data_IF_987067549595
#
_entry.id   IF_987067549595
#
_cell.length_a   1.000
_cell.length_b   1.000
_cell.length_c   1.000
_cell.angle_alpha   90.00
_cell.angle_beta   90.00
_cell.angle_gamma   90.00
#
_symmetry.space_group_name_H-M   'P 1'
#
loop_
_entity.id
_entity.type
_entity.pdbx_description
1 polymer ?
#
# COMPACT_ATOMS: atom_id res chain seq x y z
N UNK A 1 -8.94 11.68 16.71
CA UNK A 1 -10.65 11.24 16.13
C UNK A 1 -10.10 10.84 14.62
N UNK A 2 -9.32 11.21 13.73
CA UNK A 2 -8.84 10.96 12.35
C UNK A 2 -8.48 9.36 12.13
N UNK A 3 -8.20 8.76 12.74
CA UNK A 3 -7.42 7.74 12.93
C UNK A 3 -7.72 6.65 11.87
N UNK A 4 -9.05 6.64 12.12
CA UNK A 4 -9.59 5.48 11.11
C UNK A 4 -10.20 5.55 10.06
N UNK A 5 -9.34 6.69 8.92
CA UNK A 5 -9.96 6.49 7.59
C UNK A 5 -9.62 5.63 6.64
N UNK A 6 -8.51 5.13 6.91
CA UNK A 6 -8.43 3.85 5.82
C UNK A 6 -9.37 2.78 5.98
N UNK A 7 -10.02 2.55 6.69
CA UNK A 7 -11.52 1.53 6.64
C UNK A 7 -12.50 1.80 5.35
N UNK A 8 -12.37 2.81 5.40
CA UNK A 8 -13.67 3.69 4.27
C UNK A 8 -12.68 3.20 2.58
N UNK A 9 -11.67 3.20 2.44
CA UNK A 9 -11.04 3.36 1.44
C UNK A 9 -11.15 1.96 0.28
N UNK A 10 -12.27 0.65 0.74
CA UNK A 10 -12.67 -0.25 0.04
C UNK A 10 -13.76 0.26 -0.25
N UNK A 11 -14.77 0.64 0.51
CA UNK A 11 -16.21 0.97 0.04
C UNK A 11 -16.19 1.99 -0.99
N UNK A 12 -15.25 3.26 -0.83
CA UNK A 12 -15.03 4.40 -1.46
C UNK A 12 -14.30 3.33 -3.34
N UNK A 13 -13.50 2.73 -3.21
CA UNK A 13 -13.20 1.86 -4.53
C UNK A 13 -14.45 0.75 -5.09
N UNK A 14 -15.33 0.04 -4.14
CA UNK A 14 -16.22 -0.56 -4.50
C UNK A 14 -17.53 0.69 -5.07
N UNK A 15 -17.36 1.83 -4.39
CA UNK A 15 -18.37 2.40 -4.90
C UNK A 15 -17.71 3.51 -6.86
N UNK A 16 -16.31 3.20 -6.49
CA UNK A 16 -15.86 4.09 -8.20
C UNK A 16 -15.91 3.11 -8.99
N UNK A 17 -16.20 1.53 -8.68
CA UNK A 17 -16.74 0.47 -9.70
C UNK A 17 -17.52 0.98 -10.98
N UNK A 18 -18.72 1.72 -10.46
CA UNK A 18 -19.78 2.29 -10.94
C UNK A 18 -20.84 3.52 -11.27
N UNK A 19 -19.51 4.49 -10.37
CA UNK A 19 -19.60 5.91 -10.45
C UNK A 19 -18.33 6.73 -10.66
N UNK A 20 -18.62 7.17 -12.09
CA UNK A 20 -17.23 7.65 -12.56
C UNK A 20 -17.02 8.85 -11.92
N UNK A 21 -17.39 10.09 -10.95
CA UNK A 21 -16.92 11.09 -10.44
C UNK A 21 -15.94 10.57 -9.11
N UNK A 22 -16.62 9.15 -8.49
CA UNK A 22 -15.98 9.05 -7.45
C UNK A 22 -14.52 8.24 -8.03
N UNK A 23 -14.61 7.60 -9.40
CA UNK A 23 -13.42 6.87 -9.90
C UNK A 23 -12.30 7.99 -9.96
N UNK A 24 -12.44 9.13 -10.71
CA UNK A 24 -11.97 10.53 -10.62
C UNK A 24 -11.37 10.51 -9.11
N UNK A 25 -11.99 10.74 -8.20
CA UNK A 25 -11.41 10.95 -6.86
C UNK A 25 -10.54 9.68 -6.31
N UNK A 26 -10.78 8.63 -6.48
CA UNK A 26 -10.02 7.78 -6.28
C UNK A 26 -8.93 7.63 -6.80
N UNK A 27 -8.66 7.94 -8.17
CA UNK A 27 -7.15 8.02 -9.03
C UNK A 27 -6.79 9.10 -8.40
N UNK A 28 -7.14 10.35 -8.75
CA UNK A 28 -5.98 11.15 -8.05
C UNK A 28 -6.02 11.18 -6.44
N UNK A 29 -6.12 10.85 -5.74
CA UNK A 29 -5.86 10.25 -4.47
C UNK A 29 -4.58 8.91 -4.47
N UNK A 30 -5.21 8.15 -4.97
CA UNK A 30 -3.94 6.90 -5.18
C UNK A 30 -2.99 7.19 -6.16
N UNK A 31 -2.98 8.39 -7.09
CA UNK A 31 -1.84 8.98 -7.78
C UNK A 31 -1.12 9.62 -6.55
N UNK A 32 -1.83 10.49 -5.87
CA UNK A 32 -1.24 11.27 -5.00
C UNK A 32 -0.21 10.75 -3.85
N UNK A 33 -0.77 9.40 -3.30
CA UNK A 33 -0.07 8.81 -2.79
C UNK A 33 0.74 7.86 -3.39
N UNK A 34 0.89 7.29 -4.28
CA UNK A 34 1.46 6.81 -5.09
C UNK A 34 3.24 7.11 -5.18
N UNK A 35 3.07 8.88 -5.69
CA UNK A 35 4.53 9.55 -5.96
C UNK A 35 4.55 9.51 -4.62
N UNK A 36 4.09 10.23 -3.80
CA UNK A 36 4.77 10.26 -2.02
C UNK A 36 5.57 8.94 -1.48
N UNK A 37 4.52 7.90 -1.83
CA UNK A 37 5.22 6.84 -1.20
C UNK A 37 6.28 6.22 -2.09
N UNK A 38 6.43 6.80 -3.77
CA UNK A 38 7.35 6.25 -4.63
C UNK A 38 8.78 7.45 -3.68
N UNK A 39 8.43 8.68 -3.68
CA UNK A 39 9.66 9.19 -2.98
C UNK A 39 10.17 8.59 -2.09
N UNK A 40 9.90 8.35 -0.71
CA UNK A 40 9.92 7.77 0.18
C UNK A 40 10.96 6.42 -0.25
N UNK A 41 10.83 5.50 -1.55
CA UNK A 41 11.50 4.57 -1.70
C UNK A 41 12.18 4.99 -1.91
N UNK A 42 12.37 6.08 -3.06
CA UNK A 42 13.53 6.72 -3.55
C UNK A 42 14.57 7.34 -2.91
N UNK A 43 14.56 7.43 -1.50
CA UNK A 43 15.14 8.63 -0.69
C UNK A 43 16.07 7.42 0.16
N UNK A 44 15.42 6.31 0.14
CA UNK A 44 15.73 4.95 0.46
C UNK A 44 16.66 4.05 -0.28
N UNK A 45 16.59 5.03 -1.66
CA UNK A 45 18.01 4.40 -2.63
C UNK A 45 17.58 3.04 -3.30
N UNK A 46 16.60 2.86 -3.57
CA UNK A 46 15.36 2.18 -4.35
C UNK A 46 15.45 2.59 -5.94
N UNK A 47 15.72 2.08 -6.89
CA UNK A 47 15.25 2.65 -8.29
C UNK A 47 14.96 1.33 -9.38
N UNK A 48 14.34 1.63 -10.31
CA UNK A 48 13.70 1.06 -11.90
C UNK A 48 12.74 0.80 -11.08
N UNK A 49 12.88 -0.96 -11.69
CA UNK A 49 11.23 -1.55 -11.42
C UNK A 49 11.41 -2.30 -9.92
N UNK A 50 12.87 -2.24 -8.93
CA UNK A 50 12.08 -2.66 -7.86
C UNK A 50 11.55 -1.19 -7.20
N UNK A 51 12.06 -0.08 -7.35
CA UNK A 51 11.00 1.24 -6.49
C UNK A 51 9.76 1.20 -6.85
N UNK A 52 8.85 0.88 -8.94
CA UNK A 52 8.29 0.84 -8.40
C UNK A 52 7.41 -0.65 -8.11
N UNK A 53 7.68 -1.23 -8.52
CA UNK A 53 7.06 -2.37 -7.83
C UNK A 53 6.84 -2.63 -6.17
N UNK A 54 7.86 -1.96 -5.23
CA UNK A 54 8.02 -1.74 -3.67
C UNK A 54 6.89 -0.52 -3.73
N UNK A 55 6.25 0.52 -4.22
CA UNK A 55 5.56 1.21 -4.17
C UNK A 55 4.31 0.71 -4.59
N UNK A 56 4.38 0.09 -5.58
CA UNK A 56 2.78 -0.74 -5.57
C UNK A 56 2.59 -1.47 -4.62
N UNK A 57 3.14 -2.18 -4.08
CA UNK A 57 2.70 -3.03 -3.52
C UNK A 57 2.87 -2.72 -2.00
N UNK A 58 3.24 -1.58 -1.12
CA UNK A 58 3.13 -0.83 -0.13
C UNK A 58 1.54 -0.41 -0.09
N UNK A 59 1.61 0.34 -1.05
CA UNK A 59 -0.03 1.26 -1.29
C UNK A 59 -1.24 -0.02 -1.64
N UNK A 60 -1.06 -0.70 -2.32
CA UNK A 60 -2.24 -1.71 -2.33
C UNK A 60 -2.18 -2.65 -0.69
N UNK A 61 -1.19 -2.88 -0.11
CA UNK A 61 -1.54 -3.40 0.79
C UNK A 61 -2.08 -2.81 2.07
N UNK A 62 -1.62 -1.24 2.35
CA UNK A 62 -2.09 0.16 2.95
C UNK A 62 -3.54 0.44 2.64
N UNK A 63 -4.07 0.41 1.31
CA UNK A 63 -5.21 0.61 1.22
C UNK A 63 -6.39 -0.54 1.15
N UNK A 64 -5.88 -1.77 1.39
CA UNK A 64 -6.54 -3.17 1.37
C UNK A 64 -6.66 -3.50 2.74
N UNK A 65 -5.45 -3.49 3.61
CA UNK A 65 -5.64 -4.19 4.73
C UNK A 65 -6.69 -4.18 5.82
N UNK A 66 -6.78 -2.78 6.05
CA UNK A 66 -7.35 -2.13 6.91
C UNK A 66 -9.13 -2.81 6.88
N UNK A 67 -9.66 -2.96 5.81
CA UNK A 67 -10.77 -3.38 5.48
C UNK A 67 -10.94 -4.71 5.92
N UNK A 68 -9.37 -5.61 5.57
CA UNK A 68 -9.95 -7.64 5.58
C UNK A 68 -9.52 -7.80 7.24
N UNK A 69 -8.93 -6.50 7.65
CA UNK A 69 -8.88 -6.74 9.07
C UNK A 69 -10.06 -7.39 9.73
N UNK A 70 -10.39 -8.39 9.90
CA UNK A 70 -11.58 -8.69 10.90
C UNK A 70 -10.73 -9.15 12.31
N UNK A 71 -11.71 -9.40 13.48
CA UNK A 71 -11.08 -9.67 14.57
C UNK A 71 -9.89 -10.68 14.86
N UNK A 72 -9.89 -11.60 13.51
CA UNK A 72 -8.85 -12.20 13.68
C UNK A 72 -7.50 -12.09 13.41
N UNK A 73 -7.41 -10.78 13.17
CA UNK A 73 -6.52 -10.17 12.40
C UNK A 73 -5.76 -8.70 13.71
N UNK A 74 -6.56 -8.05 14.43
CA UNK A 74 -6.37 -7.36 14.87
C UNK A 74 -5.22 -7.54 16.00
N UNK A 75 -5.55 -8.97 16.78
CA UNK A 75 -4.57 -9.23 17.39
C UNK A 75 -3.18 -9.46 16.58
N UNK A 76 -2.87 -9.49 15.79
CA UNK A 76 -1.76 -9.83 15.06
C UNK A 76 -0.88 -8.07 14.20
N UNK A 77 -1.96 -6.37 14.34
CA UNK A 77 -1.81 -5.80 13.62
C UNK A 77 -0.52 -4.99 13.86
N UNK A 78 -0.12 -4.98 15.16
CA UNK A 78 0.74 -4.20 15.77
C UNK A 78 2.57 -5.60 15.26
N UNK A 79 2.06 -7.02 15.86
CA UNK A 79 2.70 -7.51 16.41
C UNK A 79 3.93 -7.98 15.17
N UNK A 80 3.42 -7.88 13.81
CA UNK A 80 4.13 -8.03 12.32
C UNK A 80 4.62 -6.57 12.24
N UNK A 81 4.71 -5.70 12.70
CA UNK A 81 5.08 -4.24 11.96
C UNK A 81 6.36 -4.54 11.63
N UNK A 82 7.44 -4.66 12.60
CA UNK A 82 8.21 -4.52 12.54
C UNK A 82 9.01 -5.64 10.92
N UNK A 83 8.11 -6.91 11.12
CA UNK A 83 8.57 -7.61 10.13
C UNK A 83 8.19 -6.92 8.08
N UNK A 84 7.11 -6.67 8.46
CA UNK A 84 6.37 -5.56 7.62
C UNK A 84 7.62 -4.95 6.75
N UNK A 85 7.86 -3.71 8.19
CA UNK A 85 8.42 -2.82 7.48
C UNK A 85 9.94 -3.34 6.80
N UNK A 86 10.49 -4.34 7.68
CA UNK A 86 11.81 -4.94 7.33
C UNK A 86 11.62 -5.84 5.33
N UNK A 87 10.18 -6.11 5.43
CA UNK A 87 9.90 -6.70 3.97
C UNK A 87 9.45 -5.48 2.98
N UNK A 88 9.41 -4.65 3.24
CA UNK A 88 9.42 -3.35 2.08
C UNK A 88 10.65 -2.50 2.23
N UNK A 89 11.54 -2.41 3.54
CA UNK A 89 12.72 -1.74 3.10
C UNK A 89 14.11 -2.79 2.90
N UNK A 90 13.93 -4.01 2.93
CA UNK A 90 15.04 -5.39 2.61
C UNK A 90 15.59 -5.34 1.11
N UNK A 91 16.73 -5.05 0.68
CA UNK A 91 17.42 -4.93 -0.44
C UNK A 91 17.60 -6.68 -1.22
N UNK A 92 16.37 -6.71 -2.23
CA UNK A 92 16.56 -8.26 -2.40
C UNK A 92 18.17 -8.13 -3.23
N UNK A 93 18.91 -9.00 -2.99
CA UNK A 93 20.24 -9.40 -4.09
C UNK A 93 19.41 -10.31 -5.02
N UNK A 94 20.10 -9.35 -6.27
CA UNK A 94 19.92 -9.77 -7.57
C UNK A 94 19.87 -11.41 -8.19
N UNK A 95 20.60 -12.22 -7.61
CA UNK A 95 20.17 -13.00 -7.50
C UNK A 95 19.10 -14.39 -7.17
N UNK A 96 17.84 -13.38 -7.31
CA UNK A 96 16.91 -14.54 -7.71
C UNK A 96 16.28 -14.69 -9.13
N UNK A 97 16.99 -15.98 -9.11
CA UNK A 97 16.21 -16.80 -10.53
C UNK A 97 15.00 -16.61 -10.82
N UNK A 98 14.80 -16.41 -11.78
CA UNK A 98 13.04 -16.24 -12.57
C UNK A 98 12.84 -17.82 -12.00
N UNK A 99 11.43 -17.53 -11.76
CA UNK A 99 10.73 -19.09 -11.87
C UNK A 99 10.33 -19.33 -12.95
#
# INVERSE_FOLDING_TARGET
PFDDLPKYDIVMRAWALDEPLVAEQVERVDRERYEYIKSLFAEMGFTGNDLEMRTMVFQAYHSVSPALFGSIFEENRFKNEKIRHQFFIQKIDEDIKPY
#
